data_IF_153841699088
#
_entry.id   IF_153841699088
#
_cell.length_a   1.000
_cell.length_b   1.000
_cell.length_c   1.000
_cell.angle_alpha   90.00
_cell.angle_beta   90.00
_cell.angle_gamma   90.00
#
_symmetry.space_group_name_H-M   'P 1'
#
loop_
_entity.id
_entity.type
_entity.pdbx_description
1 polymer ?
#
# COMPACT_ATOMS: atom_id res chain seq x y z
N UNK A 1 3.64 4.29 22.29
CA UNK A 1 3.20 4.89 20.90
C UNK A 1 4.47 5.23 20.69
N UNK A 2 4.79 4.22 19.48
CA UNK A 2 5.86 4.14 18.72
C UNK A 2 6.28 5.48 17.68
N UNK A 3 7.44 5.97 18.24
CA UNK A 3 7.96 7.18 17.50
C UNK A 3 8.87 7.17 16.02
N UNK A 4 8.16 7.71 15.33
CA UNK A 4 8.24 7.36 13.64
C UNK A 4 9.56 8.16 13.64
N UNK A 5 10.74 7.31 14.14
CA UNK A 5 11.74 7.54 13.49
C UNK A 5 12.21 6.55 12.17
N UNK A 6 13.29 6.94 11.46
CA UNK A 6 13.43 6.54 10.63
C UNK A 6 13.52 5.38 10.21
N UNK A 7 13.70 4.24 11.37
CA UNK A 7 14.31 2.80 11.72
C UNK A 7 12.79 2.30 11.71
N UNK A 8 11.84 2.74 12.25
CA UNK A 8 10.62 2.45 12.34
C UNK A 8 9.99 2.30 10.70
N UNK A 9 10.13 3.52 10.26
CA UNK A 9 9.59 3.31 8.78
C UNK A 9 9.82 2.54 8.42
N UNK A 10 10.73 2.41 8.12
CA UNK A 10 11.62 0.81 7.17
C UNK A 10 11.34 -0.39 7.80
N UNK A 11 11.01 -0.73 8.59
CA UNK A 11 10.90 -1.75 9.60
C UNK A 11 8.81 -2.10 9.33
N UNK A 12 8.04 -1.10 8.95
CA UNK A 12 6.24 -1.03 8.53
C UNK A 12 6.58 -1.16 7.30
N UNK A 13 7.58 -1.00 6.36
CA UNK A 13 7.12 -0.87 4.63
C UNK A 13 7.92 -2.52 5.01
N UNK A 14 8.78 -3.00 5.58
CA UNK A 14 9.41 -3.99 5.34
C UNK A 14 8.24 -5.22 5.54
N UNK A 15 7.81 -5.51 6.90
CA UNK A 15 6.48 -6.04 7.21
C UNK A 15 5.45 -5.79 6.02
N UNK A 16 4.97 -4.78 6.16
CA UNK A 16 4.28 -4.29 4.57
C UNK A 16 4.33 -5.43 3.79
N UNK A 17 5.72 -4.80 3.17
CA UNK A 17 5.91 -5.91 2.18
C UNK A 17 6.07 -7.58 2.24
N UNK A 18 6.25 -7.91 3.29
CA UNK A 18 6.85 -9.72 3.68
C UNK A 18 4.92 -9.70 3.58
N UNK A 19 4.06 -9.45 4.38
CA UNK A 19 2.49 -9.51 4.30
C UNK A 19 1.93 -9.77 2.87
N UNK A 20 2.44 -8.63 2.17
CA UNK A 20 1.97 -8.63 0.83
C UNK A 20 2.89 -10.08 0.16
N UNK A 21 3.47 -10.12 0.06
CA UNK A 21 4.44 -11.60 -0.41
C UNK A 21 3.96 -12.70 0.06
N UNK A 22 3.83 -13.00 1.46
CA UNK A 22 2.87 -13.98 1.87
C UNK A 22 1.98 -14.30 1.59
N UNK A 23 0.60 -13.54 1.45
CA UNK A 23 -0.52 -13.67 0.60
C UNK A 23 -0.21 -13.59 -0.74
N UNK A 24 0.43 -13.49 -1.63
CA UNK A 24 0.46 -13.40 -2.96
C UNK A 24 1.15 -15.50 -2.93
N UNK A 25 1.63 -15.62 -2.01
CA UNK A 25 2.36 -17.03 -2.10
C UNK A 25 1.49 -18.00 -1.33
N UNK A 26 0.76 -17.70 -0.36
CA UNK A 26 -0.47 -18.60 0.05
C UNK A 26 -1.47 -18.70 -0.71
N UNK A 27 -1.87 -17.29 -1.08
CA UNK A 27 -3.75 -17.86 -2.02
C UNK A 27 -3.81 -16.07 -2.83
N UNK A 28 -3.19 -16.42 -4.45
CA UNK A 28 -3.20 -15.99 -5.15
C UNK A 28 -4.69 -14.91 -5.40
N UNK A 29 -6.05 -15.47 -5.18
CA UNK A 29 -7.24 -14.47 -5.00
C UNK A 29 -7.45 -14.04 -4.27
N UNK A 30 -7.00 -14.51 -2.69
CA UNK A 30 -6.98 -13.79 -1.50
C UNK A 30 -6.83 -12.50 -1.55
N UNK A 31 -5.29 -12.26 -1.75
CA UNK A 31 -3.94 -11.46 -2.66
C UNK A 31 -4.96 -10.36 -3.43
N UNK A 32 -5.24 -10.99 -5.00
CA UNK A 32 -6.04 -10.02 -5.66
C UNK A 32 -7.44 -9.23 -4.83
N UNK A 33 -7.85 -9.74 -4.92
CA UNK A 33 -8.86 -9.11 -3.87
C UNK A 33 -8.46 -8.21 -3.01
N UNK A 34 -7.54 -7.94 -1.70
CA UNK A 34 -7.61 -7.59 -0.77
C UNK A 34 -6.89 -6.42 -1.42
N UNK A 35 -5.47 -6.60 -2.29
CA UNK A 35 -4.98 -5.50 -3.26
C UNK A 35 -5.90 -4.80 -3.97
N UNK A 36 -6.98 -5.08 -4.95
CA UNK A 36 -7.92 -4.04 -5.69
C UNK A 36 -8.76 -3.69 -4.58
N UNK A 37 -9.20 -3.63 -3.33
CA UNK A 37 -9.71 -3.45 -2.57
C UNK A 37 -9.27 -2.28 -1.97
N UNK A 38 -8.12 -2.68 -1.16
CA UNK A 38 -6.92 -1.85 -0.55
C UNK A 38 -6.07 -1.00 -1.35
N UNK A 39 -5.78 -0.89 -2.10
CA UNK A 39 -5.11 0.03 -2.92
C UNK A 39 -6.11 1.46 -3.69
N UNK A 40 -7.27 1.33 -3.89
CA UNK A 40 -8.17 2.47 -3.90
C UNK A 40 -8.31 2.95 -2.82
N UNK A 41 -8.75 2.39 -1.89
CA UNK A 41 -8.95 2.86 -0.12
C UNK A 41 -7.45 4.11 0.21
N UNK A 42 -6.84 3.58 0.15
CA UNK A 42 -5.51 4.37 0.13
C UNK A 42 -5.22 5.48 -0.98
N UNK A 43 -5.94 5.51 -2.06
CA UNK A 43 -5.41 6.79 -2.77
C UNK A 43 -6.37 7.53 -2.80
N UNK A 44 -8.35 6.57 -2.30
CA UNK A 44 -9.11 8.07 -1.70
C UNK A 44 -8.90 8.53 0.09
N UNK A 45 -7.95 7.79 0.48
CA UNK A 45 -7.61 8.83 1.60
C UNK A 45 -6.83 9.88 1.39
N UNK A 46 -5.33 9.26 0.38
CA UNK A 46 -4.78 10.41 0.11
C UNK A 46 -5.08 11.16 -0.93
N UNK A 47 -6.58 11.63 -1.38
CA UNK A 47 -6.94 12.25 -2.47
C UNK A 47 -7.30 13.37 -1.30
N UNK A 48 -8.24 12.48 -0.41
CA UNK A 48 -9.04 13.75 0.64
C UNK A 48 -8.02 14.30 1.88
N UNK A 49 -6.96 13.56 1.70
CA UNK A 49 -6.13 14.34 2.50
C UNK A 49 -5.26 15.64 2.13
N UNK A 50 -5.01 15.09 0.66
CA UNK A 50 -4.46 16.47 -0.20
C UNK A 50 -5.46 17.65 -0.58
N UNK A 51 -6.62 17.45 -0.79
CA UNK A 51 -7.63 18.46 -0.91
C UNK A 51 -7.98 18.74 0.47
N UNK A 52 -8.51 18.62 1.73
CA UNK A 52 -8.26 18.74 2.88
C UNK A 52 -6.95 20.01 3.34
N UNK A 53 -5.95 19.34 3.04
CA UNK A 53 -5.03 20.18 3.44
C UNK A 53 -4.26 21.43 2.64
N UNK A 54 -5.15 21.19 1.08
CA UNK A 54 -5.36 22.39 0.45
C UNK A 54 -6.00 23.59 0.79
N UNK A 55 -7.29 22.87 1.64
CA UNK A 55 -8.22 23.98 2.16
C UNK A 55 -8.07 24.44 3.56
N UNK A 56 -7.11 23.94 4.20
CA UNK A 56 -6.83 24.13 5.81
C UNK A 56 -5.65 23.37 6.19
N UNK A 57 -4.13 24.08 6.56
CA UNK A 57 -3.25 23.65 6.45
C UNK A 57 -3.37 22.99 7.63
N UNK A 58 -3.63 21.25 7.83
CA UNK A 58 -4.21 20.13 8.71
C UNK A 58 -2.72 20.26 9.31
N UNK A 59 -1.73 20.47 9.06
CA UNK A 59 -0.38 19.70 9.85
C UNK A 59 -0.41 18.79 9.83
N UNK A 60 -0.79 17.88 8.98
CA UNK A 60 -0.05 16.23 8.98
C UNK A 60 1.30 15.91 8.15
N UNK A 61 2.11 16.09 8.80
CA UNK A 61 3.41 16.70 8.09
C UNK A 61 3.95 16.00 7.20
N UNK A 62 5.03 16.31 6.58
CA UNK A 62 5.44 15.05 5.29
C UNK A 62 5.62 13.98 4.82
N UNK A 63 6.00 13.52 6.53
CA UNK A 63 5.89 11.47 6.79
C UNK A 63 4.76 10.92 6.93
N UNK A 64 3.36 11.40 6.36
CA UNK A 64 2.24 10.86 6.94
C UNK A 64 2.34 10.83 5.17
N UNK A 65 1.88 11.55 4.06
CA UNK A 65 1.88 12.05 2.73
C UNK A 65 3.36 10.41 2.13
N UNK A 66 4.57 9.82 2.56
CA UNK A 66 5.67 9.48 1.88
C UNK A 66 4.81 8.16 2.19
N UNK A 67 4.43 7.99 3.85
CA UNK A 67 4.34 6.00 4.60
C UNK A 67 2.65 6.03 3.41
N UNK A 68 1.86 7.16 3.64
CA UNK A 68 0.69 6.60 2.42
C UNK A 68 0.88 6.42 1.28
N UNK A 69 1.84 7.09 0.44
CA UNK A 69 2.36 7.11 -1.13
C UNK A 69 2.88 5.36 -1.00
N UNK A 70 4.13 5.19 0.12
CA UNK A 70 4.93 3.77 -0.39
C UNK A 70 3.96 2.58 0.25
N UNK A 71 2.79 3.00 1.15
CA UNK A 71 1.56 1.63 1.24
C UNK A 71 0.96 1.56 0.01
N UNK A 72 0.73 2.46 -0.82
CA UNK A 72 0.27 2.09 -2.08
C UNK A 72 1.02 1.47 -2.83
N UNK A 73 2.21 1.97 -2.98
CA UNK A 73 3.44 1.60 -3.78
C UNK A 73 3.90 -0.02 -3.53
N UNK A 74 3.91 -0.76 -2.99
CA UNK A 74 4.25 -1.78 -2.38
C UNK A 74 3.15 -2.79 -2.83
N UNK A 75 2.27 -2.93 -2.12
CA UNK A 75 0.67 -4.11 -3.14
C UNK A 75 1.15 -3.97 -4.66
N UNK A 76 1.08 -2.72 -4.72
CA UNK A 76 1.00 -2.19 -6.84
C UNK A 76 2.16 -3.06 -7.12
N UNK A 77 3.65 -2.99 -6.49
CA UNK A 77 4.79 -3.87 -7.02
C UNK A 77 4.06 -5.32 -7.08
N UNK A 78 3.87 -5.89 -6.23
CA UNK A 78 3.80 -6.87 -5.58
C UNK A 78 3.03 -7.86 -6.96
N UNK A 79 1.83 -6.82 -6.91
CA UNK A 79 0.97 -7.46 -8.07
C UNK A 79 1.09 -7.47 -8.63
N UNK A 80 2.21 -6.15 -9.53
CA UNK A 80 2.60 -6.13 -10.94
C UNK A 80 3.62 -7.52 -11.55
N UNK A 81 4.70 -7.57 -9.96
CA UNK A 81 5.52 -9.02 -10.22
C UNK A 81 5.18 -10.00 -10.08
N UNK A 82 3.93 -10.36 -9.52
CA UNK A 82 3.33 -11.68 -9.51
C UNK A 82 2.76 -12.11 -10.75
N UNK A 83 1.84 -11.08 -11.69
CA UNK A 83 1.25 -10.51 -12.31
C UNK A 83 2.26 -11.50 -14.14
N UNK A 84 3.50 -10.17 -13.79
CA UNK A 84 4.65 -10.71 -14.84
C UNK A 84 5.18 -12.10 -14.92
N UNK A 85 5.88 -12.48 -13.74
CA UNK A 85 6.70 -13.11 -13.50
C UNK A 85 6.18 -14.68 -13.44
N UNK A 86 5.12 -14.58 -12.70
CA UNK A 86 4.57 -15.97 -12.42
C UNK A 86 3.51 -16.30 -13.20
N UNK A 87 2.92 -15.71 -14.57
CA UNK A 87 1.88 -15.54 -15.13
C UNK A 87 0.79 -15.68 -15.16
N UNK A 88 0.25 -14.98 -13.82
CA UNK A 88 -0.99 -15.21 -13.04
C UNK A 88 -2.08 -14.73 -14.45
N UNK A 89 -2.94 -15.75 -14.39
CA UNK A 89 -4.01 -15.63 -15.60
C UNK A 89 -4.86 -14.56 -14.24
N UNK A 90 -4.88 -13.77 -14.76
CA UNK A 90 -6.37 -13.18 -13.84
C UNK A 90 -7.62 -13.64 -14.65
N UNK A 91 -7.81 -14.34 -13.77
CA UNK A 91 -9.78 -14.87 -13.99
C UNK A 91 -10.33 -14.46 -13.26
N UNK A 92 -10.37 -13.05 -14.05
CA UNK A 92 -11.69 -12.13 -13.46
C UNK A 92 -12.77 -12.90 -14.30
N UNK A 93 -13.52 -13.21 -13.61
CA UNK A 93 -14.91 -14.28 -13.08
C UNK A 93 -15.38 -14.66 -14.79
#
# INVERSE_FOLDING_TARGET
>A
MFKLDRQNIIIILLVETALWLFLWLFNDYLALLLSSIFVPILISVLVISLISDSLEKSHVGKKYYYLLIASIIIPSLIWLFFKIFVGYKIEIF
#
